data_IF_192114157867
#
_entry.id   IF_192114157867
#
_cell.length_a   1.000
_cell.length_b   1.000
_cell.length_c   1.000
_cell.angle_alpha   90.00
_cell.angle_beta   90.00
_cell.angle_gamma   90.00
#
_symmetry.space_group_name_H-M   'P 1'
#
loop_
_entity.id
_entity.type
_entity.pdbx_description
1 polymer ?
#
# COMPACT_ATOMS: atom_id res chain seq x y z
N UNK A 1 3.71 38.08 -16.36
CA UNK A 1 3.55 37.11 -15.04
C UNK A 1 3.26 36.12 -15.68
N UNK A 2 4.20 34.60 -15.08
CA UNK A 2 3.83 33.58 -15.54
C UNK A 2 3.17 33.20 -14.14
N UNK A 3 1.52 32.58 -14.34
CA UNK A 3 1.05 31.99 -13.04
C UNK A 3 1.76 31.12 -12.71
N UNK A 4 2.59 30.64 -12.19
CA UNK A 4 2.04 29.53 -11.50
C UNK A 4 1.54 28.75 -10.72
N UNK A 5 0.91 27.93 -11.96
CA UNK A 5 -0.34 26.98 -11.07
C UNK A 5 0.37 25.99 -9.99
N UNK A 6 0.39 26.37 -9.09
CA UNK A 6 0.60 25.32 -7.95
C UNK A 6 0.13 23.87 -7.91
N UNK A 7 0.90 22.66 -8.14
CA UNK A 7 0.29 21.73 -8.65
C UNK A 7 -0.53 20.82 -7.43
N UNK A 8 -1.49 21.11 -7.15
CA UNK A 8 -2.78 20.21 -6.46
C UNK A 8 -2.24 19.41 -5.57
N UNK A 9 -1.75 19.39 -4.27
CA UNK A 9 -1.33 18.13 -3.25
C UNK A 9 -2.51 16.95 -3.45
N UNK A 10 -1.75 15.47 -3.26
CA UNK A 10 -2.96 14.58 -3.29
C UNK A 10 -3.79 15.08 -2.40
N UNK A 11 -3.82 15.17 -1.71
CA UNK A 11 -5.01 15.36 -0.02
C UNK A 11 -6.07 16.29 -0.92
N UNK A 12 -5.79 17.32 -1.79
CA UNK A 12 -6.77 18.28 -2.46
C UNK A 12 -7.46 17.69 -3.69
N UNK A 13 -6.56 16.87 -4.54
CA UNK A 13 -7.07 16.03 -5.61
C UNK A 13 -8.04 14.93 -5.24
N UNK A 14 -8.04 14.57 -3.68
CA UNK A 14 -9.11 13.67 -3.38
C UNK A 14 -9.79 14.28 -2.67
N UNK A 15 -9.79 15.68 -1.86
CA UNK A 15 -11.17 16.20 -1.53
C UNK A 15 -11.94 16.79 -2.52
N UNK A 16 -11.79 17.06 -3.88
CA UNK A 16 -11.84 17.22 -4.91
C UNK A 16 -13.59 15.88 -5.73
N UNK A 17 -12.79 14.80 -5.55
CA UNK A 17 -13.58 13.90 -5.47
C UNK A 17 -14.68 13.36 -4.93
N UNK A 18 -14.28 13.61 -3.37
CA UNK A 18 -14.95 13.49 -2.23
C UNK A 18 -16.31 14.51 -2.17
N UNK A 19 -15.88 16.31 -2.57
CA UNK A 19 -16.80 17.21 -2.44
C UNK A 19 -17.88 17.05 -3.67
N UNK A 20 -17.05 16.33 -4.79
CA UNK A 20 -18.02 16.56 -6.40
C UNK A 20 -18.28 14.84 -6.90
N UNK A 21 -19.51 14.36 -5.91
CA UNK A 21 -19.81 13.14 -6.41
C UNK A 21 -19.63 12.49 -8.22
N UNK A 22 -20.04 13.66 -8.87
CA UNK A 22 -20.08 13.48 -10.25
C UNK A 22 -18.68 14.04 -11.53
N UNK A 23 -17.63 13.48 -10.52
CA UNK A 23 -16.24 13.75 -10.89
C UNK A 23 -15.98 12.71 -11.44
N UNK A 24 -15.58 12.56 -12.91
CA UNK A 24 -15.05 11.49 -13.38
C UNK A 24 -13.83 11.60 -14.31
N UNK A 25 -12.57 12.42 -13.93
CA UNK A 25 -11.65 12.46 -14.60
C UNK A 25 -10.81 11.68 -13.59
N UNK A 26 -10.13 10.71 -14.12
CA UNK A 26 -8.95 9.96 -13.65
C UNK A 26 -8.21 10.55 -12.23
N UNK A 27 -7.67 10.35 -11.08
CA UNK A 27 -7.25 11.41 -10.25
C UNK A 27 -5.85 10.75 -10.41
N UNK A 28 -5.10 11.98 -10.40
CA UNK A 28 -3.27 11.42 -10.19
C UNK A 28 -3.10 11.11 -8.85
N UNK A 29 -2.67 9.74 -8.53
CA UNK A 29 -2.67 9.86 -7.55
C UNK A 29 -1.01 9.50 -6.90
N UNK A 30 0.35 9.33 -7.94
CA UNK A 30 1.20 9.65 -7.98
C UNK A 30 1.79 10.28 -9.21
N UNK A 31 2.95 10.88 -9.24
CA UNK A 31 3.65 11.68 -10.20
C UNK A 31 4.36 11.00 -11.12
N UNK A 32 5.47 9.78 -10.50
CA UNK A 32 5.99 9.03 -10.80
C UNK A 32 5.78 7.30 -10.47
N UNK A 33 6.30 6.28 -10.68
CA UNK A 33 6.06 4.97 -10.70
C UNK A 33 7.02 4.94 -9.56
N UNK A 34 6.98 4.08 -8.18
CA UNK A 34 7.86 3.56 -7.54
C UNK A 34 8.97 2.79 -8.15
N UNK A 35 10.21 3.34 -7.54
CA UNK A 35 11.43 2.93 -8.27
C UNK A 35 11.48 1.18 -7.89
N UNK A 36 11.06 0.87 -6.96
CA UNK A 36 11.33 -1.09 -7.15
C UNK A 36 10.39 -1.09 -7.89
N UNK A 37 9.18 -1.01 -8.21
CA UNK A 37 8.91 -1.13 -9.79
C UNK A 37 9.12 -1.18 -11.14
N UNK A 38 10.05 0.47 -10.94
CA UNK A 38 10.87 0.36 -12.43
C UNK A 38 12.13 -0.40 -12.12
N UNK A 39 12.67 -0.98 -10.90
CA UNK A 39 13.66 -1.91 -11.05
C UNK A 39 13.13 -3.11 -11.53
N UNK A 40 11.68 -3.42 -11.56
CA UNK A 40 11.30 -4.44 -11.83
C UNK A 40 11.04 -4.65 -13.30
N UNK A 41 10.97 -3.58 -13.86
CA UNK A 41 11.00 -3.42 -15.28
C UNK A 41 9.20 -2.85 -15.91
N UNK A 42 8.56 -2.06 -14.57
CA UNK A 42 7.89 -1.21 -15.13
C UNK A 42 8.17 -0.02 -15.47
N UNK A 43 7.35 0.53 -16.36
CA UNK A 43 7.60 1.86 -17.18
C UNK A 43 7.37 2.80 -16.39
N UNK A 44 8.15 4.16 -16.05
CA UNK A 44 8.39 5.05 -14.61
C UNK A 44 6.76 6.37 -15.67
N UNK A 45 5.98 5.18 -15.32
CA UNK A 45 4.45 6.44 -15.84
C UNK A 45 3.69 7.39 -14.61
N UNK A 46 3.17 8.27 -14.96
CA UNK A 46 2.44 8.55 -13.54
C UNK A 46 1.26 7.61 -13.26
N UNK A 47 0.87 7.42 -11.73
CA UNK A 47 -0.15 6.94 -10.83
C UNK A 47 -1.71 7.18 -11.01
N UNK A 48 -2.52 6.71 -11.63
CA UNK A 48 -3.85 7.01 -11.71
C UNK A 48 -4.94 6.27 -11.48
N UNK A 49 -5.86 6.66 -10.69
CA UNK A 49 -7.36 5.91 -10.36
C UNK A 49 -8.86 6.02 -10.70
N UNK A 50 -9.62 5.81 -11.17
CA UNK A 50 -10.84 6.50 -11.78
C UNK A 50 -11.47 6.90 -10.45
N UNK A 51 -12.17 7.99 -10.08
CA UNK A 51 -12.71 8.55 -9.02
C UNK A 51 -13.83 8.14 -8.08
N UNK A 52 -14.68 7.11 -9.31
CA UNK A 52 -15.27 5.86 -8.43
C UNK A 52 -14.89 5.21 -7.46
N UNK A 53 -13.29 4.85 -8.18
CA UNK A 53 -12.64 3.72 -6.84
C UNK A 53 -12.15 4.23 -5.95
N UNK A 54 -11.76 5.14 -5.88
CA UNK A 54 -11.10 5.98 -5.06
C UNK A 54 -12.30 6.93 -4.06
N UNK A 55 -13.71 6.61 -4.27
CA UNK A 55 -14.17 7.14 -3.61
C UNK A 55 -14.78 5.30 -2.71
N UNK A 56 -15.19 4.19 -3.66
CA UNK A 56 -15.03 3.00 -2.72
C UNK A 56 -14.09 2.34 -1.78
N UNK A 57 -12.61 2.74 -1.91
CA UNK A 57 -11.41 2.19 -1.38
C UNK A 57 -11.58 3.45 0.13
N UNK A 58 -12.07 4.78 0.25
CA UNK A 58 -11.99 6.05 0.80
C UNK A 58 -13.52 5.42 2.31
N UNK A 59 -14.29 5.68 1.14
CA UNK A 59 -15.71 5.60 2.08
C UNK A 59 -16.13 4.12 2.37
N UNK A 60 -17.07 4.26 3.54
CA UNK A 60 -18.05 3.20 3.88
C UNK A 60 -19.25 3.44 2.84
N UNK A 61 -19.80 2.57 2.74
CA UNK A 61 -21.44 2.62 2.32
C UNK A 61 -22.08 3.30 2.55
N UNK A 62 -22.20 3.39 3.91
CA UNK A 62 -22.88 4.59 4.98
C UNK A 62 -22.80 6.12 4.43
N UNK A 63 -21.14 6.07 4.55
CA UNK A 63 -20.50 7.54 3.78
C UNK A 63 -21.22 7.95 2.94
N UNK A 64 -20.82 7.15 1.87
CA UNK A 64 -21.24 6.94 0.25
C UNK A 64 -22.91 7.20 -0.22
N UNK A 65 -23.69 6.68 0.92
CA UNK A 65 -25.43 6.73 1.10
C UNK A 65 -25.70 8.33 1.22
N UNK A 66 -25.10 8.46 2.51
CA UNK A 66 -25.11 10.59 2.88
C UNK A 66 -24.90 11.10 1.82
N UNK A 67 -24.02 10.90 1.56
CA UNK A 67 -23.32 11.67 0.13
C UNK A 67 -23.95 11.66 -1.25
N UNK A 68 -25.09 10.80 -1.77
CA UNK A 68 -26.18 10.63 -2.33
C UNK A 68 -25.51 10.18 -3.27
N UNK A 69 -25.00 9.09 -3.69
CA UNK A 69 -23.77 7.99 -4.42
C UNK A 69 -25.08 6.93 -4.10
N UNK A 70 -25.64 6.41 -5.61
CA UNK A 70 -26.10 5.31 -5.58
C UNK A 70 -25.30 4.31 -5.48
N UNK A 71 -26.02 2.70 -4.80
CA UNK A 71 -24.96 1.87 -4.28
C UNK A 71 -26.05 0.28 -4.92
N UNK A 72 -24.73 0.15 -5.83
CA UNK A 72 -25.08 -1.15 -5.87
C UNK A 72 -24.50 -2.03 -5.62
N UNK A 73 -24.90 -3.77 -5.49
CA UNK A 73 -24.96 -4.67 -4.83
C UNK A 73 -23.50 -5.32 -4.95
N UNK A 74 -22.71 -4.82 -6.49
CA UNK A 74 -21.48 -5.12 -6.90
C UNK A 74 -20.55 -4.11 -6.25
N UNK A 75 -20.86 -3.17 -5.79
CA UNK A 75 -19.82 -2.40 -5.38
C UNK A 75 -19.72 -2.54 -4.13
N UNK A 76 -18.09 -2.41 -3.59
CA UNK A 76 -17.39 -3.04 -2.82
C UNK A 76 -16.76 -1.60 -1.66
N UNK A 77 -17.15 -1.04 -0.78
CA UNK A 77 -16.92 0.22 -0.10
C UNK A 77 -16.11 -0.74 0.67
N UNK A 78 -14.72 0.34 1.10
CA UNK A 78 -14.03 -0.25 2.11
C UNK A 78 -13.54 0.03 3.34
N UNK A 79 -13.89 1.15 2.75
CA UNK A 79 -13.91 2.16 4.92
C UNK A 79 -13.10 2.68 5.07
N UNK A 80 -11.45 2.87 4.04
CA UNK A 80 -10.17 3.07 4.46
C UNK A 80 -9.97 4.16 5.27
N UNK A 81 -10.37 5.39 4.94
CA UNK A 81 -10.95 6.86 5.35
C UNK A 81 -9.52 7.08 4.53
N UNK A 82 -9.62 8.72 4.16
CA UNK A 82 -8.99 9.46 3.28
C UNK A 82 -7.47 9.55 3.95
N UNK A 83 -7.21 9.48 5.15
CA UNK A 83 -5.66 9.53 5.37
C UNK A 83 -4.96 7.89 5.51
N UNK A 84 -5.39 7.00 5.88
CA UNK A 84 -4.86 5.19 5.47
C UNK A 84 -5.08 5.70 4.18
N UNK A 85 -5.92 5.93 3.18
CA UNK A 85 -5.61 5.61 2.01
C UNK A 85 -4.60 6.57 1.48
N UNK A 86 -4.31 7.86 1.88
CA UNK A 86 -2.97 8.19 1.34
C UNK A 86 -2.07 7.90 1.87
N UNK A 87 -1.54 7.26 3.07
CA UNK A 87 -0.78 7.18 3.90
C UNK A 87 -0.28 5.29 3.13
N UNK A 88 -1.50 4.82 2.23
CA UNK A 88 -0.98 3.57 1.50
C UNK A 88 -0.50 3.76 0.40
N UNK A 89 -1.00 4.71 -0.51
CA UNK A 89 -0.75 5.27 -1.65
C UNK A 89 1.27 5.65 -1.36
N UNK A 90 1.65 6.59 -0.31
CA UNK A 90 2.54 6.91 -0.31
C UNK A 90 3.53 5.32 0.08
N UNK A 91 3.21 4.20 0.79
CA UNK A 91 3.62 3.13 0.95
C UNK A 91 4.38 2.45 -0.06
N UNK A 92 3.98 3.15 -1.23
CA UNK A 92 3.98 2.41 -2.35
C UNK A 92 5.65 2.29 -2.47
N UNK A 93 5.96 3.36 -2.32
CA UNK A 93 7.86 2.85 -2.56
C UNK A 93 8.34 2.35 -1.40
N UNK A 94 7.66 1.37 -0.42
CA UNK A 94 8.34 0.54 0.55
C UNK A 94 7.42 -0.41 0.23
N UNK A 95 7.12 -0.98 -0.66
CA UNK A 95 6.13 -2.66 -0.23
C UNK A 95 6.63 -3.77 0.25
N UNK A 96 5.99 -4.52 1.26
CA UNK A 96 6.16 -5.12 1.71
C UNK A 96 6.65 -6.73 0.94
N UNK A 97 5.83 -7.18 -0.09
CA UNK A 97 6.19 -7.77 -1.51
C UNK A 97 5.10 -7.70 -2.32
N UNK A 98 6.05 -7.75 -3.84
CA UNK A 98 5.17 -7.64 -5.11
C UNK A 98 5.36 -8.71 -5.24
N UNK A 99 3.81 -9.36 -6.25
CA UNK A 99 3.78 -10.12 -7.23
C UNK A 99 3.05 -9.59 -8.63
N UNK A 100 4.24 -10.19 -9.75
CA UNK A 100 3.67 -10.31 -11.38
C UNK A 100 3.20 -11.20 -11.92
N UNK A 101 1.64 -11.08 -12.07
CA UNK A 101 0.70 -12.34 -12.99
C UNK A 101 1.15 -12.70 -14.39
N UNK A 102 1.80 -14.03 -14.34
CA UNK A 102 2.73 -14.33 -15.47
C UNK A 102 2.09 -14.69 -16.29
N UNK A 103 0.81 -14.74 -16.72
CA UNK A 103 -0.20 -15.08 -17.77
C UNK A 103 -0.82 -13.42 -18.39
N UNK A 104 -0.32 -12.06 -17.61
CA UNK A 104 -0.57 -10.94 -17.82
C UNK A 104 0.43 -9.82 -17.21
N UNK A 105 2.01 -9.77 -18.13
CA UNK A 105 2.75 -9.71 -17.28
C UNK A 105 2.62 -7.53 -17.15
N UNK A 106 1.90 -7.31 -17.42
CA UNK A 106 1.78 -6.14 -16.80
C UNK A 106 0.54 -6.03 -15.33
N UNK A 107 0.03 -6.66 -14.82
CA UNK A 107 -0.39 -7.29 -13.62
C UNK A 107 -0.10 -7.56 -12.81
N UNK A 108 0.43 -6.82 -11.46
CA UNK A 108 0.99 -6.60 -10.34
C UNK A 108 -0.16 -6.73 -9.09
N UNK A 109 0.28 -7.25 -8.03
CA UNK A 109 -0.53 -7.37 -6.48
C UNK A 109 0.71 -7.17 -5.89
N UNK A 110 0.69 -5.74 -5.35
CA UNK A 110 1.38 -5.28 -4.19
C UNK A 110 0.81 -5.68 -2.71
N UNK A 111 1.42 -5.83 -1.54
CA UNK A 111 0.95 -5.97 -0.51
C UNK A 111 2.01 -5.31 0.72
N UNK A 112 0.88 -4.30 0.84
CA UNK A 112 1.70 -3.15 2.09
C UNK A 112 2.22 -3.77 3.26
N UNK A 113 2.92 -2.94 3.99
CA UNK A 113 3.20 -3.05 5.38
C UNK A 113 2.31 -2.37 6.20
N UNK A 114 1.32 -1.50 5.41
CA UNK A 114 0.10 -1.10 6.22
C UNK A 114 -0.90 -1.56 6.54
N UNK A 115 -1.50 -1.27 7.92
CA UNK A 115 -3.11 -2.38 8.38
C UNK A 115 -3.98 -1.52 8.18
N UNK A 116 -5.36 -2.28 7.47
CA UNK A 116 -6.84 -1.69 8.03
C UNK A 116 -6.97 -1.31 9.58
N UNK A 117 -8.23 -1.00 9.69
CA UNK A 117 -8.65 -0.65 11.08
C UNK A 117 -8.84 -2.17 11.66
N UNK A 118 -9.29 -3.44 10.97
CA UNK A 118 -9.55 -4.45 11.63
C UNK A 118 -8.17 -5.68 11.39
N UNK A 119 -6.65 -4.85 11.48
CA UNK A 119 -5.52 -5.40 10.97
C UNK A 119 -5.23 -6.12 10.21
N UNK A 120 -5.70 -6.15 8.97
CA UNK A 120 -5.94 -6.76 7.82
C UNK A 120 -4.53 -6.10 6.76
N UNK A 121 -3.80 -6.80 6.07
CA UNK A 121 -3.23 -6.30 5.29
C UNK A 121 -3.60 -5.82 4.37
N UNK A 122 -2.97 -4.15 3.62
CA UNK A 122 -3.85 -3.62 2.31
C UNK A 122 -2.77 -4.43 1.58
N UNK A 123 -4.15 -4.33 0.37
CA UNK A 123 -3.36 -4.73 -0.98
C UNK A 123 -3.84 -4.04 -2.02
N UNK A 124 -3.21 -3.19 -2.95
CA UNK A 124 -3.16 -2.76 -4.57
C UNK A 124 -3.16 -3.53 -5.60
N UNK A 125 -4.22 -4.27 -5.98
CA UNK A 125 -3.69 -4.43 -7.49
C UNK A 125 -3.64 -3.29 -8.57
N UNK A 126 -2.42 -3.66 -9.71
CA UNK A 126 -1.45 -2.45 -10.74
C UNK A 126 -1.61 -2.86 -11.53
N UNK A 127 -2.65 -1.62 -12.78
CA UNK A 127 -2.52 -2.60 -14.29
C UNK A 127 -0.80 -1.70 -14.93
N UNK A 128 0.11 -2.01 -15.40
CA UNK A 128 1.07 -1.41 -15.67
C UNK A 128 0.48 -0.78 -17.35
N UNK A 129 1.13 0.31 -17.19
CA UNK A 129 1.87 0.52 -19.17
C UNK A 129 0.49 0.42 -20.11
N UNK A 130 -0.77 1.32 -19.04
CA UNK A 130 -1.96 1.45 -19.70
C UNK A 130 -2.54 2.84 -20.01
N UNK A 131 -3.20 3.65 -20.66
CA UNK A 131 -3.75 4.43 -21.42
C UNK A 131 -4.92 5.06 -20.45
N UNK A 132 -5.35 5.87 -19.90
CA UNK A 132 -6.50 7.02 -19.52
C UNK A 132 -6.77 8.29 -20.06
N UNK A 133 -7.94 8.48 -20.50
CA UNK A 133 -8.25 9.25 -21.00
C UNK A 133 -8.55 10.79 -19.14
N UNK A 134 -7.69 11.96 -19.16
CA UNK A 134 -7.47 12.95 -18.44
C UNK A 134 -7.48 14.29 -19.57
N UNK A 135 -9.04 14.86 -19.43
CA UNK A 135 -9.54 16.34 -19.22
C UNK A 135 -9.47 15.50 -21.00
N UNK A 136 -10.03 15.15 -21.62
CA UNK A 136 -10.20 14.65 -23.17
C UNK A 136 -8.93 14.14 -23.65
N UNK A 137 -7.66 14.13 -23.30
CA UNK A 137 -6.57 13.84 -23.28
C UNK A 137 -5.78 12.20 -23.28
N UNK A 138 -5.53 11.44 -23.85
CA UNK A 138 -5.00 10.33 -23.46
C UNK A 138 -3.54 10.60 -23.26
N UNK A 139 -3.14 9.37 -22.06
CA UNK A 139 -1.80 9.58 -21.47
C UNK A 139 -1.83 8.19 -21.44
N UNK A 140 -0.33 7.74 -21.31
CA UNK A 140 0.10 6.24 -20.66
C UNK A 140 0.72 6.73 -19.39
N UNK A 141 -0.27 5.61 -18.52
CA UNK A 141 -0.34 5.43 -17.31
C UNK A 141 0.13 4.06 -16.18
N UNK A 142 0.92 3.98 -14.97
CA UNK A 142 0.13 2.91 -14.46
C UNK A 142 -1.13 2.97 -13.48
N UNK A 143 -2.31 2.10 -13.69
CA UNK A 143 -2.96 2.44 -13.06
C UNK A 143 -3.16 1.27 -11.80
N UNK A 144 -3.62 2.34 -10.96
CA UNK A 144 -4.20 1.46 -9.18
C UNK A 144 -5.47 1.39 -9.26
N UNK A 145 -6.09 0.20 -9.24
CA UNK A 145 -7.39 -0.44 -10.15
C UNK A 145 -8.19 -0.46 -8.47
N UNK A 146 -7.96 -0.60 -7.67
CA UNK A 146 -8.22 -0.45 -6.12
C UNK A 146 -7.42 -1.08 -5.20
N UNK A 147 -7.67 -0.41 -3.46
CA UNK A 147 -7.17 -0.44 -2.54
C UNK A 147 -7.79 -1.11 -1.32
N UNK A 148 -7.72 -1.84 -0.42
CA UNK A 148 -8.58 -2.70 0.40
C UNK A 148 -7.50 -3.28 1.16
N UNK A 149 -7.97 -3.70 2.62
CA UNK A 149 -7.64 -4.33 3.22
C UNK A 149 -8.20 -6.02 3.10
N UNK A 150 -7.12 -6.60 2.70
CA UNK A 150 -7.48 -8.24 2.72
C UNK A 150 -7.64 -9.14 4.12
N UNK A 151 -8.60 -9.80 4.43
CA UNK A 151 -8.76 -10.22 5.32
C UNK A 151 -7.92 -11.36 5.06
N UNK A 152 -7.39 -11.78 5.78
CA UNK A 152 -6.79 -13.07 6.00
C UNK A 152 -7.64 -14.38 6.72
N UNK A 153 -8.61 -14.36 6.74
CA UNK A 153 -9.25 -15.46 7.66
C UNK A 153 -10.12 -16.13 6.40
N UNK A 154 -11.36 -14.72 5.64
CA UNK A 154 -12.02 -15.26 4.28
C UNK A 154 -11.61 -14.41 3.49
N UNK A 155 -11.75 -14.74 2.17
CA UNK A 155 -11.09 -15.65 1.83
C UNK A 155 -9.79 -15.55 2.13
N UNK A 156 -8.65 -16.60 2.64
CA UNK A 156 -7.58 -16.37 3.42
C UNK A 156 -6.35 -15.98 2.17
N UNK A 157 -5.63 -15.06 2.48
CA UNK A 157 -5.02 -14.66 1.77
C UNK A 157 -3.82 -15.53 1.55
N UNK A 158 -3.24 -15.82 2.66
CA UNK A 158 -1.97 -16.28 2.12
C UNK A 158 -2.33 -18.19 1.33
N UNK A 159 -3.46 -18.03 1.56
CA UNK A 159 -4.14 -19.64 0.85
C UNK A 159 -3.85 -19.18 -0.88
N UNK A 160 -4.51 -17.95 -1.07
CA UNK A 160 -4.73 -17.45 -2.48
C UNK A 160 -3.35 -17.28 -3.09
N UNK A 161 -2.41 -16.61 -2.09
CA UNK A 161 -1.28 -16.25 -2.59
C UNK A 161 -0.63 -17.82 -2.63
N UNK A 162 -0.75 -18.57 -1.81
CA UNK A 162 0.46 -20.12 -2.26
C UNK A 162 -0.31 -20.71 -3.71
N UNK A 163 -1.32 -20.99 -3.20
CA UNK A 163 -2.16 -21.47 -4.30
C UNK A 163 -1.87 -20.78 -5.87
N UNK A 164 -1.97 -19.73 -5.95
CA UNK A 164 -1.54 -19.00 -7.05
C UNK A 164 0.17 -18.96 -7.57
N UNK A 165 0.78 -19.23 -6.41
CA UNK A 165 1.73 -19.36 -6.70
C UNK A 165 2.45 -20.62 -7.20
N UNK A 166 1.87 -21.75 -6.17
CA UNK A 166 1.90 -23.30 -6.52
C UNK A 166 1.39 -23.72 -7.91
N UNK A 167 0.26 -22.95 -8.37
CA UNK A 167 -0.26 -22.91 -9.95
C UNK A 167 0.29 -22.24 -11.09
N UNK A 168 1.45 -21.65 -10.88
CA UNK A 168 2.75 -20.34 -11.61
C UNK A 168 1.89 -19.38 -11.81
N UNK A 169 0.79 -19.12 -11.52
CA UNK A 169 -0.39 -17.92 -11.91
C UNK A 169 0.86 -16.30 -11.66
N UNK A 170 0.82 -16.63 -10.43
CA UNK A 170 1.98 -15.42 -10.19
C UNK A 170 3.32 -15.28 -10.20
N UNK A 171 4.09 -15.00 -9.89
CA UNK A 171 5.32 -14.84 -9.08
C UNK A 171 5.57 -13.28 -8.26
N UNK A 172 6.51 -13.80 -7.20
CA UNK A 172 7.28 -12.92 -6.10
C UNK A 172 8.32 -12.48 -7.24
N UNK A 173 8.37 -10.81 -7.44
CA UNK A 173 9.55 -10.12 -8.15
C UNK A 173 10.02 -9.28 -7.10
N UNK A 174 9.52 -9.16 -5.94
CA UNK A 174 9.83 -8.40 -4.15
C UNK A 174 9.83 -9.12 -2.92
N UNK A 175 10.47 -8.86 -2.32
CA UNK A 175 10.15 -9.17 -0.95
C UNK A 175 10.50 -7.63 -0.01
N UNK A 176 10.29 -7.32 0.76
CA UNK A 176 10.91 -6.36 1.71
C UNK A 176 11.54 -7.20 2.68
N UNK A 177 13.32 -7.70 2.80
CA UNK A 177 13.92 -7.86 3.73
C UNK A 177 13.61 -7.19 5.13
N UNK A 178 12.59 -7.65 5.84
CA UNK A 178 12.53 -7.40 7.33
C UNK A 178 13.76 -7.46 7.82
N UNK A 179 14.19 -6.65 8.04
CA UNK A 179 15.81 -6.64 8.84
C UNK A 179 15.42 -7.06 10.34
N UNK A 180 15.26 -8.56 10.50
CA UNK A 180 14.50 -9.40 11.64
C UNK A 180 16.65 -9.59 12.15
N UNK A 181 17.44 -9.17 11.45
CA UNK A 181 19.17 -9.02 11.22
C UNK A 181 18.94 -7.69 12.91
N UNK A 182 17.96 -6.89 12.73
CA UNK A 182 18.80 -5.76 13.59
C UNK A 182 17.83 -6.40 15.23
N UNK A 183 17.01 -6.59 14.86
CA UNK A 183 15.78 -6.81 16.17
C UNK A 183 16.98 -7.71 16.78
N UNK A 184 17.23 -9.43 16.35
CA UNK A 184 18.11 -9.78 16.97
C UNK A 184 19.48 -9.73 17.30
N UNK A 185 19.80 -8.88 17.06
CA UNK A 185 21.35 -8.09 16.97
C UNK A 185 21.10 -7.27 18.48
N UNK A 186 20.07 -6.42 18.64
CA UNK A 186 19.42 -5.48 19.12
C UNK A 186 19.39 -6.60 21.08
N UNK A 187 18.69 -7.80 20.56
CA UNK A 187 18.04 -8.67 21.32
C UNK A 187 19.46 -8.86 22.31
N UNK A 188 19.67 -9.76 21.18
CA UNK A 188 21.66 -10.46 22.08
C UNK A 188 22.34 -9.38 22.43
N UNK A 189 22.63 -8.05 21.95
CA UNK A 189 23.36 -6.91 23.01
C UNK A 189 22.99 -6.40 24.31
N UNK A 190 21.76 -6.51 23.96
CA UNK A 190 20.98 -6.01 25.66
C UNK A 190 20.86 -7.42 26.19
N UNK A 191 20.78 -8.53 25.99
CA UNK A 191 21.01 -9.90 26.58
C UNK A 191 22.22 -9.74 27.33
N UNK A 192 23.47 -9.71 26.55
CA UNK A 192 24.96 -9.71 26.67
C UNK A 192 24.93 -8.62 27.66
N UNK A 193 24.65 -7.80 27.35
CA UNK A 193 24.80 -6.23 28.80
C UNK A 193 24.25 -6.59 30.20
N UNK A 194 23.46 -7.12 30.37
CA UNK A 194 22.40 -7.80 31.16
C UNK A 194 23.21 -8.62 32.14
N UNK A 195 23.52 -9.81 31.39
CA UNK A 195 24.32 -10.82 31.88
C UNK A 195 25.63 -10.37 32.28
N UNK A 196 26.58 -8.93 31.71
CA UNK A 196 27.52 -8.14 32.73
C UNK A 196 27.16 -7.78 33.32
N UNK A 197 25.93 -6.58 34.00
CA UNK A 197 25.62 -6.31 35.02
C UNK A 197 25.80 -6.92 35.63
N UNK A 198 25.15 -8.09 36.08
CA UNK A 198 24.70 -9.54 36.82
C UNK A 198 26.09 -9.75 37.35
N UNK A 199 27.03 -10.31 36.18
CA UNK A 199 28.02 -11.25 37.01
C UNK A 199 28.67 -9.70 37.88
N UNK A 200 29.30 -8.35 37.28
CA UNK A 200 29.44 -7.53 37.75
C UNK A 200 28.94 -6.87 39.43
N UNK A 201 27.73 -7.18 39.57
CA UNK A 201 27.25 -7.18 41.04
C UNK A 201 27.33 -8.50 41.69
N UNK A 202 27.51 -8.75 41.19
CA UNK A 202 27.84 -10.47 42.22
C UNK A 202 29.66 -10.65 42.47
N UNK A 203 30.21 -10.25 41.93
CA UNK A 203 31.63 -9.52 42.09
C UNK A 203 31.94 -8.69 43.43
N UNK A 204 30.95 -7.28 42.93
CA UNK A 204 31.15 -6.60 44.20
C UNK A 204 30.39 -6.85 45.58
N UNK A 205 29.35 -7.99 45.87
CA UNK A 205 29.21 -8.57 47.05
C UNK A 205 29.83 -9.41 47.54
N UNK A 206 30.71 -10.13 46.59
CA UNK A 206 31.65 -11.56 47.29
C UNK A 206 33.05 -10.79 47.79
N UNK A 207 33.34 -9.03 47.72
CA UNK A 207 34.25 -8.04 48.26
C UNK A 207 33.77 -7.30 49.55
N UNK A 208 32.79 -7.53 49.93
CA UNK A 208 32.42 -6.87 51.10
C UNK A 208 32.12 -8.36 52.20
N UNK A 209 32.86 -9.37 52.45
CA UNK A 209 32.54 -10.68 53.05
C UNK A 209 33.78 -10.98 53.77
N UNK A 210 35.46 -10.27 53.20
CA UNK A 210 36.51 -10.41 53.60
C UNK A 210 36.75 -9.29 54.52
#
# INVERSE_FOLDING_TARGET
>A
MTSYIMEKSLADRIDDVLKNIYERNPVRLRNNTPDVLVDNGVKNLPMYENPSHVRKNILTEQEATKLGLSINKSDHYHGLGKELYIKVISSLDNPRVIFRNKNKNNEFLILTMIKDIHNNNIIIPIEAETTTSVNNMMIDINRIKTIYGYNRTQPNLNKYIKDNLSSKKIEKIYEQKIMHKFRETLVKQNVKFIKKENSSTNIASQLRSL
#
